data_IF_756145687606
#
_entry.id   IF_756145687606
#
_cell.length_a   1.000
_cell.length_b   1.000
_cell.length_c   1.000
_cell.angle_alpha   90.00
_cell.angle_beta   90.00
_cell.angle_gamma   90.00
#
_symmetry.space_group_name_H-M   'P 1'
#
loop_
_entity.id
_entity.type
_entity.pdbx_description
1 polymer ?
#
# COMPACT_ATOMS: atom_id res chain seq x y z
N UNK A 1 27.54 1.27 -16.58
CA UNK A 1 27.16 1.21 -15.17
C UNK A 1 25.92 0.17 -15.12
N UNK A 2 26.27 -1.02 -15.22
CA UNK A 2 25.24 -1.94 -14.56
C UNK A 2 25.04 -2.09 -13.33
N UNK A 3 23.59 -1.72 -12.78
CA UNK A 3 23.64 -2.26 -11.61
C UNK A 3 23.09 -3.18 -11.08
N UNK A 4 23.87 -3.45 -10.20
CA UNK A 4 23.98 -4.65 -9.44
C UNK A 4 22.42 -5.61 -8.80
N UNK A 5 21.88 -6.07 -9.23
CA UNK A 5 20.34 -6.57 -9.02
C UNK A 5 20.07 -6.69 -7.00
N UNK A 6 19.63 -6.03 -6.46
CA UNK A 6 19.05 -6.00 -5.09
C UNK A 6 19.10 -7.89 -5.05
N UNK A 7 20.31 -9.03 -4.75
CA UNK A 7 19.80 -10.02 -4.31
C UNK A 7 19.56 -10.05 -2.82
N UNK A 8 18.64 -10.92 -2.35
CA UNK A 8 18.16 -11.04 -0.61
C UNK A 8 18.60 -11.85 -0.28
N UNK A 9 20.05 -11.44 0.12
CA UNK A 9 21.60 -12.31 0.33
C UNK A 9 21.25 -12.82 2.01
N UNK A 10 19.82 -12.70 2.55
CA UNK A 10 19.51 -13.46 4.24
C UNK A 10 18.53 -13.36 4.17
N UNK A 11 17.30 -14.31 3.98
CA UNK A 11 15.98 -14.19 4.57
C UNK A 11 15.78 -13.74 5.99
N UNK A 12 16.67 -14.33 6.77
CA UNK A 12 16.79 -13.76 8.52
C UNK A 12 17.21 -12.20 8.63
N UNK A 13 18.03 -11.81 7.53
CA UNK A 13 18.57 -10.42 8.18
C UNK A 13 16.98 -9.57 7.49
N UNK A 14 16.41 -10.17 6.33
CA UNK A 14 15.11 -9.02 5.77
C UNK A 14 14.24 -9.29 7.06
N UNK A 15 13.75 -10.66 7.91
CA UNK A 15 13.00 -10.95 8.22
C UNK A 15 13.01 -10.29 9.95
N UNK A 16 14.52 -9.72 10.27
CA UNK A 16 14.87 -9.53 11.33
C UNK A 16 15.03 -7.87 11.64
N UNK A 17 15.07 -7.22 10.04
CA UNK A 17 15.07 -6.27 10.06
C UNK A 17 13.64 -5.22 9.54
N UNK A 18 12.53 -6.31 9.13
CA UNK A 18 11.53 -5.47 9.15
C UNK A 18 10.89 -4.66 9.97
N UNK A 19 10.80 -3.42 9.26
CA UNK A 19 10.13 -2.42 10.62
C UNK A 19 9.00 -3.13 11.79
N UNK A 20 8.77 -3.47 12.66
CA UNK A 20 7.85 -3.93 13.37
C UNK A 20 6.33 -2.64 13.27
N UNK A 21 5.46 -3.32 13.07
CA UNK A 21 4.68 -2.34 13.11
C UNK A 21 4.60 -1.86 14.30
N UNK A 22 4.91 -1.98 15.50
CA UNK A 22 4.98 -1.33 16.85
C UNK A 22 5.11 0.24 16.71
N UNK A 23 5.90 1.16 16.56
CA UNK A 23 5.95 2.38 16.38
C UNK A 23 4.70 2.87 15.97
N UNK A 24 3.65 2.40 15.06
CA UNK A 24 3.02 2.67 14.27
C UNK A 24 1.95 2.44 15.10
N UNK A 25 1.39 1.18 15.96
CA UNK A 25 0.64 0.78 16.53
C UNK A 25 0.45 1.57 18.02
N UNK A 26 1.63 1.89 18.36
CA UNK A 26 1.86 2.64 19.17
C UNK A 26 1.54 3.80 19.79
N UNK A 27 1.85 4.55 18.11
CA UNK A 27 1.10 5.94 17.50
C UNK A 27 -0.16 6.07 17.71
N UNK A 28 -0.87 5.02 17.02
CA UNK A 28 -2.33 5.22 16.31
C UNK A 28 -3.46 4.28 17.81
N UNK A 29 -2.52 3.50 18.53
CA UNK A 29 -3.23 3.23 19.87
C UNK A 29 -3.71 4.43 20.86
N UNK A 30 -3.06 5.36 20.87
CA UNK A 30 -3.28 6.96 21.00
C UNK A 30 -4.67 7.81 20.68
N UNK A 31 -5.26 6.75 19.55
CA UNK A 31 -6.78 7.31 18.85
C UNK A 31 -7.63 6.74 19.44
N UNK A 32 -6.99 5.62 20.76
CA UNK A 32 -8.63 5.13 21.01
C UNK A 32 -8.83 3.49 20.49
N UNK A 33 -8.18 3.97 19.07
CA UNK A 33 -8.77 2.62 18.41
C UNK A 33 -7.18 2.61 17.43
N UNK A 34 -6.47 1.11 16.87
CA UNK A 34 -5.25 0.82 16.74
C UNK A 34 -5.48 1.43 15.15
N UNK A 35 -5.25 2.04 14.54
CA UNK A 35 -5.32 1.81 12.39
C UNK A 35 -4.60 0.37 12.60
N UNK A 36 -5.85 -0.67 11.97
CA UNK A 36 -5.38 -1.90 11.44
C UNK A 36 -4.59 -1.45 9.95
N UNK A 37 -4.11 -1.97 9.31
CA UNK A 37 -2.91 -2.05 7.94
C UNK A 37 -4.34 -2.43 7.55
N UNK A 38 -4.43 -2.41 6.26
CA UNK A 38 -4.43 -3.05 5.04
C UNK A 38 -3.65 -3.68 4.56
N UNK A 39 -3.18 -4.85 4.28
CA UNK A 39 -2.29 -4.86 3.20
C UNK A 39 -2.61 -4.63 1.74
N UNK A 40 -1.80 -4.74 1.08
CA UNK A 40 -1.75 -4.42 -0.20
C UNK A 40 -0.41 -5.43 -0.82
N UNK A 41 -0.67 -6.29 -1.75
CA UNK A 41 -0.24 -7.13 -1.90
C UNK A 41 0.76 -6.81 -3.49
N UNK A 42 0.41 -5.84 -4.46
CA UNK A 42 1.44 -4.96 -5.12
C UNK A 42 0.68 -3.60 -5.17
N UNK A 43 1.84 -2.84 -5.38
CA UNK A 43 1.47 -1.24 -6.00
C UNK A 43 2.52 -0.60 -7.37
N UNK A 44 1.81 -0.13 -8.11
CA UNK A 44 2.98 0.48 -9.29
C UNK A 44 2.38 1.33 -10.04
N UNK A 45 3.32 2.28 -9.98
CA UNK A 45 3.02 4.21 -10.43
C UNK A 45 3.41 3.82 -11.68
N UNK A 46 2.91 4.45 -12.54
CA UNK A 46 3.24 4.86 -13.96
C UNK A 46 2.41 6.22 -14.81
N UNK A 47 3.45 7.20 -15.01
CA UNK A 47 2.65 8.87 -15.35
C UNK A 47 2.05 9.21 -14.28
N UNK A 48 2.17 9.12 -13.14
CA UNK A 48 0.35 9.87 -12.16
C UNK A 48 -1.03 8.92 -12.29
N UNK A 49 -0.30 7.66 -12.37
CA UNK A 49 -1.76 6.63 -12.71
C UNK A 49 -1.34 5.72 -11.74
N UNK A 50 -2.06 5.36 -10.63
CA UNK A 50 -1.73 3.82 -9.67
C UNK A 50 -2.50 2.12 -10.53
N UNK A 51 -1.31 1.62 -10.03
CA UNK A 51 -2.15 0.38 -9.80
C UNK A 51 -1.95 -0.08 -8.74
N UNK A 52 -3.11 -0.63 -8.24
CA UNK A 52 -3.08 -1.51 -6.83
C UNK A 52 -3.67 -2.65 -7.16
N UNK A 53 -3.22 -3.87 -6.70
CA UNK A 53 -3.77 -5.28 -6.91
C UNK A 53 -3.19 -5.58 -5.78
N UNK A 54 -4.47 -6.51 -5.54
CA UNK A 54 -5.00 -6.89 -4.17
C UNK A 54 -5.31 -8.55 -4.16
N UNK A 55 -4.70 -9.33 -3.45
CA UNK A 55 -4.46 -11.29 -3.98
C UNK A 55 -5.71 -11.50 -3.00
N UNK A 56 -6.76 -12.45 -3.00
CA UNK A 56 -7.23 -13.01 -2.15
C UNK A 56 -7.28 -14.81 -2.23
N UNK A 57 -7.26 -15.13 -1.30
CA UNK A 57 -7.82 -16.88 -1.42
C UNK A 57 -9.23 -17.26 -2.49
N UNK A 58 -9.38 -18.30 -3.13
CA UNK A 58 -10.45 -18.53 -3.43
C UNK A 58 -11.71 -18.86 -2.51
N UNK A 59 -12.67 -17.88 -2.91
CA UNK A 59 -14.10 -18.11 -2.20
C UNK A 59 -13.89 -16.59 -1.08
N UNK A 60 -12.71 -16.43 -0.82
CA UNK A 60 -12.55 -15.23 0.36
C UNK A 60 -12.87 -13.83 -0.22
N UNK A 61 -13.70 -12.82 0.39
CA UNK A 61 -14.52 -11.80 0.33
C UNK A 61 -13.72 -10.78 0.86
N UNK A 62 -13.70 -9.57 -0.36
CA UNK A 62 -13.14 -8.17 -0.01
C UNK A 62 -13.96 -7.77 1.34
N UNK A 63 -12.59 -7.19 2.28
CA UNK A 63 -13.33 -6.93 3.45
C UNK A 63 -14.04 -5.43 3.39
N UNK A 64 -14.83 -4.87 3.82
CA UNK A 64 -15.21 -3.33 3.98
C UNK A 64 -14.56 -1.95 3.85
N UNK A 65 -13.57 -2.67 4.37
CA UNK A 65 -12.77 -1.38 4.64
C UNK A 65 -11.94 -1.36 3.23
N UNK A 66 -11.74 -2.20 2.73
CA UNK A 66 -10.59 -2.68 1.87
C UNK A 66 -11.84 -1.88 0.39
N UNK A 67 -12.94 -2.50 0.54
CA UNK A 67 -13.89 -2.10 -0.59
C UNK A 67 -14.22 -0.34 -0.49
N UNK A 68 -14.26 0.02 0.58
CA UNK A 68 -14.42 1.84 0.96
C UNK A 68 -13.40 2.07 0.50
N UNK A 69 -12.11 1.77 0.44
CA UNK A 69 -11.02 2.28 -0.11
C UNK A 69 -10.61 1.97 -1.31
N UNK A 70 -11.33 0.77 -1.94
CA UNK A 70 -10.77 0.79 -3.78
C UNK A 70 -11.64 1.31 -4.04
N UNK A 71 -12.56 1.47 -3.51
CA UNK A 71 -14.17 2.87 -4.35
C UNK A 71 -13.95 4.23 -4.46
N UNK A 72 -12.65 4.65 -2.88
CA UNK A 72 -12.33 5.84 -3.01
C UNK A 72 -10.86 6.30 -4.21
N UNK A 73 -10.21 5.09 -4.20
CA UNK A 73 -9.18 5.12 -5.40
C UNK A 73 -9.73 5.21 -6.18
N UNK A 74 -10.46 4.13 -7.18
CA UNK A 74 -11.38 4.40 -8.80
C UNK A 74 -11.86 5.73 -8.83
N UNK A 75 -12.77 6.28 -7.61
CA UNK A 75 -13.34 7.53 -8.00
C UNK A 75 -12.44 8.63 -8.51
N UNK A 76 -11.59 8.46 -8.39
CA UNK A 76 -10.39 9.68 -8.43
C UNK A 76 -10.31 9.88 -10.06
N UNK A 77 -10.23 8.47 -10.84
CA UNK A 77 -9.78 7.79 -11.91
C UNK A 77 -8.81 8.42 -12.08
N UNK A 78 -7.74 8.17 -11.40
CA UNK A 78 -6.37 8.12 -11.30
C UNK A 78 -5.81 6.68 -11.23
N UNK A 79 -6.34 6.29 -10.43
CA UNK A 79 -6.38 4.66 -9.88
C UNK A 79 -6.85 3.72 -10.32
N UNK A 80 -6.38 2.58 -10.34
CA UNK A 80 -6.79 1.30 -10.91
C UNK A 80 -6.64 0.34 -9.90
N UNK A 81 -8.28 -0.20 -9.12
CA UNK A 81 -7.49 -1.33 -8.44
C UNK A 81 -8.19 -2.93 -9.47
N UNK A 82 -6.81 -3.52 -8.88
CA UNK A 82 -7.17 -5.29 -9.43
C UNK A 82 -7.13 -6.28 -8.11
N UNK A 83 -8.73 -6.75 -7.69
CA UNK A 83 -8.37 -8.06 -6.73
C UNK A 83 -8.54 -9.15 -7.86
N UNK A 84 -7.30 -10.12 -7.35
CA UNK A 84 -7.44 -11.42 -7.89
C UNK A 84 -7.46 -12.42 -7.01
N UNK A 85 -8.44 -13.59 -7.60
CA UNK A 85 -8.70 -14.70 -6.38
C UNK A 85 -7.60 -15.88 -7.05
N UNK A 86 -7.37 -16.43 -6.40
CA UNK A 86 -6.41 -17.77 -6.74
C UNK A 86 -5.58 -17.96 -5.50
N UNK A 87 -5.06 -19.32 -6.29
CA UNK A 87 -3.76 -19.94 -5.25
C UNK A 87 -2.53 -19.27 -5.53
N UNK A 88 -1.23 -19.24 -4.46
CA UNK A 88 -0.60 -18.47 -5.02
C UNK A 88 0.37 -19.14 -6.57
N UNK A 89 0.63 -18.01 -7.08
CA UNK A 89 1.22 -18.72 -9.18
C UNK A 89 -0.15 -18.98 -10.03
N UNK A 90 -1.75 -18.94 -9.25
CA UNK A 90 -2.00 -19.53 -9.85
C UNK A 90 -3.79 -18.77 -9.98
N UNK A 91 -3.88 -17.51 -10.58
CA UNK A 91 -4.81 -16.91 -11.15
C UNK A 91 -6.00 -17.72 -11.24
N UNK A 92 -7.68 -17.57 -11.05
CA UNK A 92 -8.77 -18.09 -10.74
C UNK A 92 -9.51 -17.32 -11.23
N UNK A 93 -9.96 -15.68 -11.27
CA UNK A 93 -10.56 -14.73 -11.12
C UNK A 93 -9.83 -13.29 -10.81
N UNK A 94 -10.62 -12.16 -11.39
CA UNK A 94 -10.24 -10.89 -11.24
C UNK A 94 -11.51 -10.21 -11.23
N UNK A 95 -11.58 -9.01 -10.51
CA UNK A 95 -12.41 -8.23 -11.14
C UNK A 95 -11.11 -6.87 -11.04
N UNK A 96 -12.01 -6.14 -12.07
CA UNK A 96 -11.85 -4.50 -12.32
C UNK A 96 -12.43 -3.23 -11.30
N UNK A 97 -12.20 -2.86 -10.20
CA UNK A 97 -12.77 -2.25 -9.29
C UNK A 97 -13.55 -1.17 -9.63
N UNK A 98 -14.89 -1.28 -9.65
CA UNK A 98 -15.87 -0.04 -10.28
C UNK A 98 -15.89 0.01 -11.62
N UNK A 99 -15.54 -0.77 -12.45
CA UNK A 99 -15.48 -0.93 -13.84
C UNK A 99 -16.32 -2.54 -14.58
N UNK A 100 -16.04 -3.60 -13.32
CA UNK A 100 -17.08 -4.49 -13.97
C UNK A 100 -17.77 -5.15 -12.66
N UNK A 101 -19.17 -5.41 -12.90
CA UNK A 101 -19.84 -5.64 -11.97
C UNK A 101 -20.08 -7.51 -11.07
N UNK A 102 -19.37 -8.27 -11.82
CA UNK A 102 -18.72 -9.27 -11.04
C UNK A 102 -17.55 -9.94 -11.96
N UNK A 103 -16.67 -10.85 -10.68
CA UNK A 103 -15.08 -11.31 -11.08
C UNK A 103 -15.73 -11.96 -12.25
N UNK A 104 -14.62 -12.30 -12.88
CA UNK A 104 -14.29 -12.74 -14.58
C UNK A 104 -13.23 -13.84 -14.17
N UNK A 105 -13.51 -14.83 -14.82
CA UNK A 105 -12.62 -16.06 -14.57
C UNK A 105 -11.21 -15.22 -15.53
N UNK A 106 -10.25 -16.16 -15.00
CA UNK A 106 -8.94 -15.56 -15.98
C UNK A 106 -7.74 -16.48 -15.53
N UNK A 107 -7.00 -17.01 -16.31
CA UNK A 107 -5.58 -17.74 -16.48
C UNK A 107 -4.04 -16.69 -16.01
N UNK A 108 -3.16 -17.26 -15.58
CA UNK A 108 -1.69 -16.80 -15.54
C UNK A 108 -1.93 -15.63 -17.07
N UNK A 109 -1.50 -16.13 -17.67
CA UNK A 109 -1.66 -15.53 -19.44
C UNK A 109 -2.52 -14.37 -19.54
N UNK A 110 -3.44 -14.73 -19.09
CA UNK A 110 -4.56 -13.66 -19.22
C UNK A 110 -4.42 -12.54 -18.69
N UNK A 111 -4.30 -12.86 -16.41
CA UNK A 111 -3.33 -11.87 -16.09
C UNK A 111 -2.36 -11.22 -16.16
N UNK A 112 -1.00 -11.64 -16.98
CA UNK A 112 0.03 -10.94 -17.07
C UNK A 112 -0.40 -10.26 -18.47
N UNK A 113 -1.24 -10.47 -19.59
CA UNK A 113 -1.77 -9.66 -20.63
C UNK A 113 -2.39 -8.28 -20.27
N UNK A 114 -3.22 -8.80 -18.87
CA UNK A 114 -4.26 -7.35 -18.17
C UNK A 114 -3.16 -6.92 -17.74
N UNK A 115 -2.15 -6.84 -16.91
CA UNK A 115 -0.63 -5.91 -16.86
C UNK A 115 -0.20 -5.01 -17.60
N UNK A 116 0.15 -6.18 -18.98
CA UNK A 116 1.04 -5.56 -19.95
C UNK A 116 0.20 -4.16 -20.32
N UNK A 117 -0.84 -4.47 -20.64
CA UNK A 117 -1.84 -3.89 -21.07
C UNK A 117 -2.36 -2.73 -20.48
N UNK A 118 -2.24 -2.43 -18.72
CA UNK A 118 -2.60 -2.00 -18.01
C UNK A 118 -1.13 -0.76 -18.53
N UNK A 119 0.40 -1.17 -18.09
CA UNK A 119 1.27 -0.45 -18.09
C UNK A 119 1.74 -0.13 -19.94
N UNK A 120 0.87 -0.39 -20.68
CA UNK A 120 1.41 -0.09 -21.82
C UNK A 120 0.29 1.64 -21.57
N UNK A 121 -0.99 1.52 -21.49
CA UNK A 121 -2.39 2.43 -21.55
C UNK A 121 -1.99 3.48 -20.62
N UNK A 122 -0.97 3.02 -19.89
CA UNK A 122 -0.56 4.17 -18.49
C UNK A 122 0.61 4.79 -19.11
N UNK A 123 1.70 4.40 -19.85
CA UNK A 123 2.89 5.02 -20.44
C UNK A 123 2.66 5.87 -21.18
N UNK A 124 1.38 5.64 -21.93
CA UNK A 124 0.73 6.89 -23.11
C UNK A 124 -0.12 7.83 -22.50
N UNK A 125 -0.61 7.49 -21.40
CA UNK A 125 -1.30 8.98 -20.75
C UNK A 125 -0.46 9.80 -20.86
N UNK A 126 -1.38 11.33 -20.91
CA UNK A 126 -0.61 12.45 -20.47
C UNK A 126 -0.44 12.40 -19.14
N UNK A 127 0.95 12.89 -18.29
CA UNK A 127 1.10 13.29 -17.55
C UNK A 127 -0.10 14.29 -16.46
N UNK A 128 -0.55 14.00 -15.02
CA UNK A 128 -1.71 15.19 -14.68
C UNK A 128 -0.86 16.35 -14.72
N UNK A 129 -1.61 17.21 -14.81
CA UNK A 129 -1.28 18.88 -14.59
C UNK A 129 -0.90 18.46 -12.86
N UNK A 130 0.67 19.33 -13.15
CA UNK A 130 1.41 19.51 -11.85
C UNK A 130 0.79 19.53 -10.64
N UNK A 131 0.92 18.55 -9.72
CA UNK A 131 0.56 18.87 -8.15
C UNK A 131 0.70 20.02 -8.33
N UNK A 132 -0.76 20.91 -7.58
CA UNK A 132 -0.42 22.46 -7.35
C UNK A 132 0.88 22.63 -6.43
N UNK A 133 1.67 23.86 -6.77
CA UNK A 133 3.00 23.93 -6.38
C UNK A 133 3.37 24.19 -4.44
N UNK A 134 1.77 24.00 -4.17
CA UNK A 134 1.61 24.33 -2.41
C UNK A 134 1.22 22.81 -2.12
N UNK A 135 2.26 22.05 -1.81
CA UNK A 135 2.33 20.74 -0.98
C UNK A 135 2.91 21.42 -0.13
N UNK A 136 2.25 22.17 0.83
CA UNK A 136 2.47 23.14 1.84
C UNK A 136 2.90 21.58 3.17
N UNK A 137 4.06 21.07 2.99
CA UNK A 137 4.69 20.09 4.19
C UNK A 137 3.70 20.17 5.49
N UNK A 138 3.06 19.33 6.01
CA UNK A 138 2.34 19.68 7.08
C UNK A 138 2.99 20.11 8.07
N UNK A 139 2.33 21.73 8.52
CA UNK A 139 2.99 22.66 9.09
C UNK A 139 3.70 22.03 10.42
N UNK A 140 5.62 22.34 10.13
CA UNK A 140 5.98 21.84 10.53
C UNK A 140 5.40 21.88 11.93
N UNK A 141 5.17 20.48 12.41
CA UNK A 141 5.07 20.28 13.76
C UNK A 141 6.41 20.70 14.81
N UNK A 142 5.76 21.77 15.61
CA UNK A 142 6.94 22.76 16.48
C UNK A 142 6.75 21.71 17.23
N UNK A 143 8.27 21.60 17.29
CA UNK A 143 8.78 20.34 18.25
C UNK A 143 8.13 21.36 19.60
N UNK A 144 6.99 20.20 20.32
CA UNK A 144 6.55 20.94 21.43
C UNK A 144 7.86 20.44 22.07
N UNK A 145 8.49 21.67 22.75
CA UNK A 145 9.64 21.51 23.59
C UNK A 145 9.42 20.61 24.86
N UNK A 146 10.42 19.03 24.39
CA UNK A 146 10.25 17.75 25.41
C UNK A 146 11.29 18.95 26.70
N UNK A 147 10.21 19.10 27.62
CA UNK A 147 10.24 19.17 29.07
C UNK A 147 11.11 18.10 29.77
N UNK A 148 12.13 17.61 28.89
CA UNK A 148 13.26 16.46 29.97
C UNK A 148 12.74 17.14 31.46
N UNK A 149 11.78 16.29 31.81
CA UNK A 149 11.91 16.88 33.49
C UNK A 149 13.58 16.33 33.80
N UNK A 150 14.66 16.87 34.19
CA UNK A 150 15.51 15.94 34.87
C UNK A 150 15.46 14.94 35.88
N UNK A 151 16.36 13.92 35.68
CA UNK A 151 15.87 12.82 36.62
C UNK A 151 16.27 13.14 37.86
N UNK A 152 15.13 13.52 38.86
CA UNK A 152 15.49 13.70 40.18
C UNK A 152 17.30 12.85 40.67
N UNK A 153 18.05 14.38 40.73
CA UNK A 153 19.52 13.07 41.75
C UNK A 153 19.18 12.66 42.80
N UNK A 154 18.57 12.88 43.28
CA UNK A 154 18.08 11.97 44.90
C UNK A 154 17.22 10.81 44.89
N UNK A 155 17.91 9.42 44.19
CA UNK A 155 17.64 8.24 44.48
C UNK A 155 17.96 8.18 46.13
N UNK A 156 16.69 8.38 46.35
CA UNK A 156 16.83 7.65 47.94
C UNK A 156 15.95 6.35 48.00
N UNK A 157 16.48 5.45 47.88
CA UNK A 157 15.95 3.89 48.02
C UNK A 157 15.43 3.87 49.91
N UNK A 158 14.37 3.47 49.65
CA UNK A 158 13.55 3.56 50.63
C UNK A 158 13.39 1.70 51.17
#
# INVERSE_FOLDING_TARGET
MARTPMTLRCISDYLNNLPTYGPIEAATGRLGRPLRFTDADMMRERRGRLLLLEWKAPGQTVNAGQGILFANLVRTGLHTVVVVWGHEGIPSSYILWGQMESPAATTLDDFAALLVAWDTWATVQPLPAAAPAEWQPFATCKASPQTRAKPDPTGKTA
#
